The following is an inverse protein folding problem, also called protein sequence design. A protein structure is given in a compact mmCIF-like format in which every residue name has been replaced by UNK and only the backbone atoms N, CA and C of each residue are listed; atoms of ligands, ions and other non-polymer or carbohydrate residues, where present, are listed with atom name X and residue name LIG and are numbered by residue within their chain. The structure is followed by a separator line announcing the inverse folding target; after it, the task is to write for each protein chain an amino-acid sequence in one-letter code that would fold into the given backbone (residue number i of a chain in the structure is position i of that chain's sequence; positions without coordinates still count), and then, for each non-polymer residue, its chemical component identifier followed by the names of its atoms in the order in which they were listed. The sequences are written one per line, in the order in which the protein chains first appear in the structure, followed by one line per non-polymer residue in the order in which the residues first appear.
data_IF_139542758185
#
_entry.id   IF_139542758185
#
_cell.length_a   1.000
_cell.length_b   1.000
_cell.length_c   1.000
_cell.angle_alpha   90.00
_cell.angle_beta   90.00
_cell.angle_gamma   90.00
#
_symmetry.space_group_name_H-M   'P 1'
#
loop_
_entity.id
_entity.type
_entity.pdbx_description
1 polymer ?
#
# COMPACT_ATOMS: atom_id res chain seq x y z
N UNK A 1 -23.62 4.98 28.87
CA UNK A 1 -23.14 6.47 29.79
C UNK A 1 -22.25 6.34 29.41
N UNK A 2 -20.79 7.05 28.40
CA UNK A 2 -19.60 7.47 28.34
C UNK A 2 -18.49 7.80 29.17
N UNK A 3 -17.40 6.78 29.28
CA UNK A 3 -16.32 7.30 30.26
C UNK A 3 -15.27 7.09 29.11
N UNK A 4 -14.96 7.60 27.97
CA UNK A 4 -13.24 7.26 27.78
C UNK A 4 -12.37 8.22 28.59
N UNK A 5 -10.92 7.89 28.35
CA UNK A 5 -9.55 8.95 29.55
C UNK A 5 -9.62 8.88 31.19
N UNK A 6 -9.51 7.95 31.57
CA UNK A 6 -8.39 8.07 32.77
C UNK A 6 -7.01 8.72 32.75
N UNK A 7 -6.54 9.99 31.78
CA UNK A 7 -5.79 10.39 31.90
C UNK A 7 -5.43 10.64 33.47
N UNK A 8 -4.25 10.43 33.84
CA UNK A 8 -3.95 9.94 35.46
C UNK A 8 -3.08 11.36 35.57
N UNK A 9 -4.10 11.96 36.54
CA UNK A 9 -3.43 13.35 37.61
C UNK A 9 -2.52 12.91 38.69
N UNK A 10 -1.41 13.27 39.58
CA UNK A 10 -1.82 14.94 39.43
C UNK A 10 0.04 15.19 40.08
N UNK A 11 0.75 16.04 40.17
CA UNK A 11 1.95 16.39 40.76
C UNK A 11 1.73 16.40 42.40
N UNK A 12 2.57 16.14 43.15
CA UNK A 12 2.76 16.72 44.53
C UNK A 12 3.85 18.28 44.93
N UNK A 13 3.24 19.00 45.59
CA UNK A 13 3.91 19.82 45.59
C UNK A 13 4.55 20.27 47.16
N UNK A 14 5.81 21.11 46.49
CA UNK A 14 6.85 21.25 47.73
C UNK A 14 6.52 22.72 48.52
N UNK A 15 6.67 22.18 49.39
CA UNK A 15 6.42 23.87 50.52
C UNK A 15 7.62 23.40 51.34
N UNK A 16 8.63 25.05 51.16
CA UNK A 16 9.13 25.52 52.30
C UNK A 16 10.47 25.77 52.68
N UNK A 17 10.87 27.25 52.21
CA UNK A 17 11.84 27.91 52.69
C UNK A 17 12.10 28.06 54.53
N UNK A 18 13.82 28.34 54.72
CA UNK A 18 14.29 29.22 54.36
C UNK A 18 16.17 29.31 54.61
N UNK A 19 16.77 30.45 53.60
CA UNK A 19 17.92 30.74 53.77
C UNK A 19 18.85 31.48 54.77
N UNK A 20 20.13 31.87 55.00
CA UNK A 20 21.70 31.91 53.69
C UNK A 20 22.60 31.55 55.14
N UNK A 21 23.92 31.98 54.43
CA UNK A 21 24.62 33.00 53.71
C UNK A 21 25.71 32.79 53.01
N UNK A 22 26.08 33.47 52.04
CA UNK A 22 26.80 34.12 51.19
C UNK A 22 28.16 33.63 51.25
N UNK A 23 28.80 33.49 49.97
CA UNK A 23 30.36 34.38 49.27
C UNK A 23 30.38 34.12 48.06
N UNK A 24 30.82 35.17 47.41
CA UNK A 24 31.39 35.61 45.86
C UNK A 24 32.80 35.95 45.60
N UNK A 25 33.73 35.78 44.45
CA UNK A 25 33.78 34.97 43.07
C UNK A 25 35.19 34.54 42.96
N UNK A 26 35.31 33.77 42.10
CA UNK A 26 36.65 33.92 40.73
C UNK A 26 37.55 33.28 41.14
N UNK A 27 38.21 32.50 39.97
CA UNK A 27 37.95 31.79 39.19
C UNK A 27 39.13 30.68 38.57
N UNK A 28 38.64 29.29 38.11
CA UNK A 28 40.09 28.46 37.82
C UNK A 28 39.32 27.73 36.73
N UNK A 29 40.67 27.70 35.52
CA UNK A 29 40.47 27.04 34.56
C UNK A 29 40.72 25.44 34.90
N UNK A 30 39.78 24.20 34.63
CA UNK A 30 40.47 23.19 34.08
C UNK A 30 39.56 22.63 32.94
N UNK A 31 40.15 22.24 31.92
CA UNK A 31 39.66 21.03 30.83
C UNK A 31 38.62 20.68 31.12
N UNK A 32 37.97 20.68 30.45
CA UNK A 32 36.65 19.63 29.98
C UNK A 32 37.06 18.39 29.56
N UNK A 33 37.61 17.04 29.73
CA UNK A 33 37.82 15.98 29.21
C UNK A 33 36.77 15.68 28.41
N UNK A 34 37.01 15.35 27.16
CA UNK A 34 35.85 14.81 26.18
C UNK A 34 35.75 13.68 26.56
N UNK A 35 34.05 13.37 26.72
CA UNK A 35 33.53 12.29 27.32
C UNK A 35 33.59 11.07 25.95
N UNK A 36 34.18 10.18 25.73
CA UNK A 36 34.08 9.33 24.98
C UNK A 36 33.35 8.37 25.62
N UNK A 37 31.78 9.07 24.65
CA UNK A 37 30.72 7.95 24.35
C UNK A 37 30.87 6.61 24.16
N UNK A 38 31.38 5.78 24.94
CA UNK A 38 31.72 4.68 24.77
C UNK A 38 29.83 4.08 23.71
N UNK A 39 30.31 3.65 23.05
CA UNK A 39 28.55 2.76 22.20
C UNK A 39 28.59 2.12 22.76
N UNK A 40 27.83 1.63 23.86
CA UNK A 40 27.66 0.06 24.63
C UNK A 40 26.65 -0.67 23.19
N UNK A 41 27.87 -1.61 22.75
CA UNK A 41 27.26 -2.49 21.98
C UNK A 41 26.04 -3.24 22.26
N UNK A 42 25.06 -2.70 21.84
CA UNK A 42 23.99 -3.87 22.26
C UNK A 42 23.82 -5.11 22.03
N UNK A 43 23.76 -6.36 22.79
CA UNK A 43 23.99 -7.67 22.45
C UNK A 43 22.93 -7.82 21.20
N UNK A 44 23.44 -8.73 19.96
CA UNK A 44 22.72 -8.67 19.08
C UNK A 44 21.34 -9.47 19.49
N UNK A 45 20.17 -8.72 19.39
CA UNK A 45 19.15 -9.30 19.74
C UNK A 45 19.04 -10.77 18.95
N UNK A 46 17.92 -12.35 19.46
CA UNK A 46 17.89 -12.91 18.73
C UNK A 46 16.91 -12.77 17.19
N UNK A 47 17.20 -12.88 15.94
CA UNK A 47 17.01 -12.59 15.25
C UNK A 47 16.03 -13.89 14.71
N UNK A 48 14.63 -13.43 15.64
CA UNK A 48 13.43 -13.76 14.88
C UNK A 48 13.21 -13.70 13.62
N UNK A 49 12.78 -14.32 12.64
CA UNK A 49 12.82 -14.53 11.12
C UNK A 49 11.13 -13.83 11.64
N UNK A 50 10.28 -13.12 11.47
CA UNK A 50 9.17 -12.62 11.90
C UNK A 50 8.83 -12.24 10.09
N UNK A 51 9.46 -12.00 9.13
CA UNK A 51 9.10 -11.49 7.71
C UNK A 51 9.10 -12.93 7.27
N UNK A 52 9.26 -13.62 7.57
CA UNK A 52 9.32 -15.08 6.97
C UNK A 52 7.69 -16.02 7.42
N UNK A 53 7.45 -15.64 8.83
CA UNK A 53 5.79 -16.10 8.74
C UNK A 53 4.93 -14.55 8.44
N UNK A 54 5.38 -14.18 8.19
CA UNK A 54 4.48 -12.61 7.06
C UNK A 54 4.54 -12.99 5.91
N UNK A 55 5.53 -13.26 4.82
CA UNK A 55 5.72 -13.96 3.70
C UNK A 55 4.73 -15.31 3.64
N UNK A 56 4.47 -16.15 4.30
CA UNK A 56 4.08 -17.61 4.75
C UNK A 56 2.69 -17.38 5.35
N UNK A 57 2.32 -16.54 5.63
CA UNK A 57 1.12 -16.01 6.26
C UNK A 57 -0.02 -15.47 4.81
N UNK A 58 1.31 -14.41 4.27
CA UNK A 58 0.05 -13.96 3.27
C UNK A 58 0.29 -14.64 2.16
N UNK A 59 1.07 -15.75 1.84
CA UNK A 59 1.05 -16.20 0.83
C UNK A 59 0.02 -17.21 0.60
N UNK A 60 -0.14 -18.30 2.22
CA UNK A 60 -1.60 -18.86 2.44
C UNK A 60 -2.60 -18.26 2.75
N UNK A 61 -2.54 -17.09 2.99
CA UNK A 61 -3.79 -16.27 2.84
C UNK A 61 -4.34 -16.09 1.39
N UNK A 62 -3.29 -15.22 0.62
CA UNK A 62 -3.24 -15.23 -0.82
C UNK A 62 -3.95 -16.91 -1.52
N UNK A 63 -3.20 -17.65 -1.64
CA UNK A 63 -3.66 -18.98 -1.99
C UNK A 63 -5.34 -19.60 -1.88
N UNK A 64 -5.45 -18.70 -0.53
CA UNK A 64 -6.67 -19.23 -0.15
C UNK A 64 -7.56 -18.48 -0.46
N UNK A 65 -7.32 -17.01 -0.84
CA UNK A 65 -8.00 -15.87 -1.32
C UNK A 65 -8.31 -16.65 -2.88
N UNK A 66 -6.87 -16.70 -3.71
CA UNK A 66 -7.52 -16.97 -5.04
C UNK A 66 -8.18 -18.26 -5.47
N UNK A 67 -8.12 -19.45 -4.39
CA UNK A 67 -8.90 -20.40 -4.94
C UNK A 67 -10.42 -20.07 -4.32
N UNK A 68 -10.85 -19.21 -3.33
CA UNK A 68 -12.53 -18.84 -3.24
C UNK A 68 -12.82 -18.09 -3.98
N UNK A 69 -12.03 -17.05 -4.53
CA UNK A 69 -12.48 -16.48 -6.25
C UNK A 69 -12.55 -17.22 -7.20
N UNK A 70 -11.76 -18.25 -7.66
CA UNK A 70 -11.91 -18.97 -8.15
C UNK A 70 -13.13 -20.45 -8.62
N UNK A 71 -13.21 -20.34 -7.04
CA UNK A 71 -14.74 -20.99 -7.00
C UNK A 71 -16.00 -20.30 -7.21
N UNK A 72 -15.83 -18.94 -6.34
CA UNK A 72 -17.10 -17.82 -7.07
C UNK A 72 -17.53 -17.93 -8.52
N UNK A 73 -16.04 -17.35 -9.22
CA UNK A 73 -16.49 -17.27 -10.42
C UNK A 73 -17.12 -18.25 -11.29
N UNK A 74 -16.43 -19.36 -10.68
CA UNK A 74 -16.45 -20.61 -11.76
C UNK A 74 -18.17 -20.92 -11.20
N UNK A 75 -18.90 -20.93 -10.18
CA UNK A 75 -20.53 -20.97 -9.84
C UNK A 75 -21.23 -20.36 -10.66
N UNK A 76 -20.66 -19.04 -11.00
CA UNK A 76 -21.28 -17.80 -11.07
C UNK A 76 -21.27 -18.27 -13.08
N UNK A 77 -20.18 -18.42 -13.29
CA UNK A 77 -20.20 -18.84 -14.94
C UNK A 77 -20.80 -19.66 -15.26
N UNK A 78 -20.90 -21.26 -14.61
CA UNK A 78 -22.17 -22.43 -14.66
C UNK A 78 -23.32 -21.65 -14.59
N UNK A 79 -23.96 -21.50 -13.86
CA UNK A 79 -25.28 -20.37 -13.88
C UNK A 79 -25.84 -19.26 -15.07
N UNK A 80 -24.66 -18.65 -16.08
CA UNK A 80 -24.73 -18.08 -17.19
C UNK A 80 -24.66 -19.12 -18.33
N UNK A 81 -24.52 -20.38 -17.87
CA UNK A 81 -24.40 -21.19 -19.26
C UNK A 81 -26.07 -21.57 -19.41
N UNK A 82 -26.98 -20.80 -20.75
CA UNK A 82 -28.48 -21.77 -20.60
C UNK A 82 -28.35 -23.40 -20.94
N UNK A 83 -29.17 -23.56 -20.63
CA UNK A 83 -29.73 -25.41 -20.93
C UNK A 83 -29.88 -25.38 -22.16
N UNK A 84 -30.04 -26.72 -22.82
CA UNK A 84 -30.57 -26.80 -24.57
C UNK A 84 -32.15 -26.37 -24.56
N UNK A 85 -32.00 -25.54 -25.87
CA UNK A 85 -33.09 -24.73 -26.49
C UNK A 85 -33.74 -23.45 -25.39
N UNK A 86 -32.92 -22.95 -24.68
CA UNK A 86 -33.22 -21.67 -24.25
C UNK A 86 -32.35 -20.65 -25.01
N UNK A 87 -32.72 -19.93 -25.62
CA UNK A 87 -32.13 -18.64 -26.03
C UNK A 87 -31.26 -17.52 -25.09
N UNK A 88 -30.53 -17.09 -25.36
CA UNK A 88 -29.54 -16.25 -24.63
C UNK A 88 -30.25 -15.47 -24.04
N UNK A 89 -31.72 -14.60 -24.37
CA UNK A 89 -32.20 -13.74 -24.28
C UNK A 89 -33.50 -14.26 -23.76
N UNK A 90 -33.45 -14.80 -23.13
CA UNK A 90 -34.73 -15.12 -22.38
C UNK A 90 -33.81 -16.07 -21.30
N UNK A 91 -32.63 -16.46 -21.17
CA UNK A 91 -31.63 -16.94 -19.99
C UNK A 91 -31.26 -16.10 -19.26
N UNK A 92 -31.82 -15.23 -18.02
CA UNK A 92 -31.61 -14.74 -16.78
C UNK A 92 -31.53 -15.61 -15.48
N UNK A 93 -29.94 -15.53 -15.28
CA UNK A 93 -30.19 -16.08 -14.12
C UNK A 93 -30.48 -15.28 -12.75
N UNK A 94 -30.69 -15.71 -12.15
CA UNK A 94 -31.19 -14.64 -10.66
C UNK A 94 -30.32 -13.87 -10.11
N UNK A 95 -30.15 -12.60 -10.17
CA UNK A 95 -28.77 -12.21 -9.59
C UNK A 95 -29.54 -11.42 -8.24
N UNK A 96 -28.90 -11.69 -7.31
CA UNK A 96 -29.53 -10.08 -6.35
C UNK A 96 -28.24 -9.45 -6.47
N UNK A 97 -28.22 -7.98 -7.16
CA UNK A 97 -27.74 -7.23 -7.37
C UNK A 97 -26.60 -6.99 -5.94
N UNK A 98 -27.29 -6.28 -5.26
CA UNK A 98 -26.87 -6.05 -3.51
C UNK A 98 -25.71 -7.04 -3.28
N UNK A 99 -25.92 -8.11 -2.92
CA UNK A 99 -25.75 -9.28 -2.75
C UNK A 99 -24.58 -9.81 -3.45
N UNK A 100 -24.20 -9.78 -4.79
CA UNK A 100 -23.69 -9.84 -5.77
C UNK A 100 -22.25 -9.21 -5.87
N UNK A 101 -22.82 -7.43 -5.25
CA UNK A 101 -21.89 -6.63 -5.15
C UNK A 101 -21.19 -6.30 -4.28
N UNK A 102 -21.65 -7.14 -2.69
CA UNK A 102 -21.25 -6.98 -1.69
C UNK A 102 -19.87 -8.35 -1.53
N UNK A 103 -20.26 -9.53 -2.33
CA UNK A 103 -19.32 -10.30 -2.89
C UNK A 103 -18.32 -9.95 -3.63
N UNK A 104 -18.46 -9.37 -4.60
CA UNK A 104 -17.56 -8.42 -5.56
C UNK A 104 -16.58 -7.48 -4.76
N UNK A 105 -17.20 -6.79 -3.96
CA UNK A 105 -16.54 -5.99 -3.03
C UNK A 105 -15.41 -6.92 -2.32
N UNK A 106 -15.76 -7.61 -1.57
CA UNK A 106 -14.85 -8.80 -0.76
C UNK A 106 -14.16 -9.25 -0.92
N UNK A 107 -14.60 -10.22 -2.79
CA UNK A 107 -13.66 -10.63 -3.47
C UNK A 107 -12.53 -9.54 -3.97
N UNK A 108 -12.70 -8.33 -4.03
CA UNK A 108 -12.01 -7.74 -4.77
C UNK A 108 -10.69 -7.06 -3.83
N UNK A 109 -11.50 -6.23 -2.46
CA UNK A 109 -10.67 -6.05 -1.09
C UNK A 109 -9.44 -7.29 -0.70
N UNK A 110 -10.28 -8.53 -0.63
CA UNK A 110 -9.66 -9.85 0.21
C UNK A 110 -8.09 -9.97 -0.73
N UNK A 111 -8.56 -9.77 -2.43
CA UNK A 111 -7.41 -10.34 -3.40
C UNK A 111 -6.13 -9.14 -2.83
N UNK A 112 -6.85 -7.91 -3.11
CA UNK A 112 -5.51 -6.56 -3.39
C UNK A 112 -4.74 -6.93 -1.82
N UNK A 113 -5.75 -6.94 -0.61
CA UNK A 113 -4.93 -7.07 0.55
C UNK A 113 -3.92 -8.30 0.99
N UNK A 114 -4.77 -9.35 0.12
CA UNK A 114 -3.64 -10.43 0.34
C UNK A 114 -2.48 -10.39 -0.37
N UNK A 115 -2.69 -9.78 -1.40
CA UNK A 115 -1.29 -9.12 -2.27
C UNK A 115 -0.42 -8.25 -1.84
N UNK A 116 -1.22 -7.58 -0.95
CA UNK A 116 -0.25 -6.38 -0.09
C UNK A 116 0.72 -7.00 1.30
N UNK A 117 0.02 -7.99 1.35
CA UNK A 117 0.44 -8.87 2.50
C UNK A 117 1.70 -9.59 2.15
N UNK A 118 1.28 -10.66 0.93
CA UNK A 118 2.32 -11.20 0.55
C UNK A 118 3.68 -10.28 -0.43
N UNK A 119 3.22 -9.43 -0.99
CA UNK A 119 3.87 -8.04 -1.55
C UNK A 119 5.09 -7.55 -0.39
N UNK A 120 4.45 -7.14 0.75
CA UNK A 120 4.70 -6.40 1.69
C UNK A 120 6.17 -7.56 2.86
N UNK A 121 5.47 -8.70 3.07
CA UNK A 121 6.40 -9.86 3.65
C UNK A 121 7.22 -10.52 2.83
N UNK A 122 7.35 -10.55 1.57
CA UNK A 122 8.74 -10.46 0.14
C UNK A 122 9.56 -9.40 0.20
N UNK A 123 9.38 -8.10 0.09
CA UNK A 123 9.96 -7.20 0.41
C UNK A 123 10.92 -7.04 1.61
N UNK A 124 9.55 -7.53 2.69
CA UNK A 124 10.59 -7.42 4.15
C UNK A 124 11.70 -8.48 4.37
N UNK A 125 11.03 -9.90 3.41
CA UNK A 125 12.26 -10.91 3.82
C UNK A 125 13.42 -11.18 2.69
N UNK A 126 13.23 -10.37 1.88
CA UNK A 126 14.29 -10.04 0.65
C UNK A 126 15.10 -8.90 1.19
N UNK A 127 14.71 -7.95 1.96
CA UNK A 127 15.70 -6.64 2.61
C UNK A 127 16.14 -7.06 4.12
N UNK A 128 15.75 -8.18 4.28
CA UNK A 128 15.95 -9.04 5.52
C UNK A 128 15.94 -8.02 6.91
N UNK A 129 14.40 -7.14 6.80
CA UNK A 129 14.13 -6.09 7.49
C UNK A 129 13.20 -7.05 8.61
N UNK A 130 13.80 -6.98 9.81
CA UNK A 130 13.00 -7.86 11.29
C UNK A 130 12.63 -7.39 11.85
N UNK A 131 12.77 -5.79 12.09
CA UNK A 131 11.98 -4.90 12.48
C UNK A 131 12.26 -3.56 12.31
N UNK A 132 11.25 -2.99 13.32
CA UNK A 132 11.28 -0.82 12.87
C UNK A 132 12.71 -0.50 13.04
N UNK A 133 13.85 -0.77 13.84
CA UNK A 133 15.18 -0.60 13.94
C UNK A 133 16.08 -0.60 12.55
N UNK A 134 15.83 -1.81 11.71
CA UNK A 134 16.36 -2.12 10.51
C UNK A 134 15.87 -1.66 9.64
N UNK A 135 14.41 -1.25 9.33
CA UNK A 135 13.85 -0.72 8.66
C UNK A 135 14.09 0.65 8.36
N UNK A 136 14.01 1.59 9.37
CA UNK A 136 15.36 2.62 10.14
C UNK A 136 16.18 2.97 9.53
N UNK A 137 17.04 1.87 9.69
CA UNK A 137 18.37 1.90 9.38
C UNK A 137 18.02 2.01 7.75
N UNK A 138 17.31 1.05 7.10
CA UNK A 138 17.44 0.99 5.92
C UNK A 138 17.20 2.87 5.19
N UNK A 139 15.49 3.11 5.79
CA UNK A 139 15.51 4.47 5.60
C UNK A 139 16.08 5.23 5.17
N UNK A 140 17.32 5.20 6.27
CA UNK A 140 18.25 6.22 6.50
C UNK A 140 20.25 5.98 5.73
N UNK A 141 20.07 4.87 5.57
CA UNK A 141 20.98 4.25 4.09
C UNK A 141 20.36 4.82 2.66
N UNK A 142 19.22 4.48 2.54
CA UNK A 142 18.68 5.10 1.33
C UNK A 142 18.81 6.27 1.42
N UNK A 143 18.74 7.17 2.35
CA UNK A 143 18.72 8.67 1.93
C UNK A 143 20.30 9.49 2.16
N UNK A 144 20.81 8.20 2.66
CA UNK A 144 22.55 9.13 2.81
C UNK A 144 23.32 8.36 1.63
N UNK A 145 22.73 7.53 0.92
CA UNK A 145 23.20 6.85 -0.19
C UNK A 145 24.14 5.47 0.46
N UNK A 146 23.60 4.69 1.24
CA UNK A 146 24.32 4.00 1.53
C UNK A 146 25.22 3.04 0.32
N UNK A 147 26.74 2.72 0.59
CA UNK A 147 27.69 1.80 -0.45
C UNK A 147 27.05 1.27 -1.38
N UNK A 148 27.70 1.34 -2.57
CA UNK A 148 27.50 0.82 -3.82
C UNK A 148 26.29 1.38 -4.85
N UNK A 149 25.21 2.11 -4.67
CA UNK A 149 24.23 2.60 -5.26
C UNK A 149 24.39 4.06 -5.42
N UNK A 150 24.39 5.12 -6.20
CA UNK A 150 24.52 6.16 -6.32
C UNK A 150 23.26 6.72 -6.09
N UNK A 151 22.35 7.62 -4.85
CA UNK A 151 21.43 8.53 -4.82
C UNK A 151 21.17 8.68 -6.26
N UNK A 152 20.41 8.15 -7.03
CA UNK A 152 19.99 9.01 -8.20
C UNK A 152 19.25 10.31 -8.21
N UNK A 153 19.57 11.03 -8.77
CA UNK A 153 19.28 12.45 -9.02
C UNK A 153 17.61 12.82 -8.96
N UNK A 154 17.05 13.52 -8.34
CA UNK A 154 15.50 13.87 -8.48
C UNK A 154 15.22 13.59 -9.98
N UNK A 155 16.17 14.44 -11.23
CA UNK A 155 15.72 14.29 -12.30
C UNK A 155 15.49 12.56 -13.15
N UNK A 156 16.70 11.81 -13.15
CA UNK A 156 16.84 10.19 -12.98
C UNK A 156 15.54 9.47 -12.36
N UNK A 157 14.87 9.53 -11.25
CA UNK A 157 13.86 9.49 -10.44
C UNK A 157 11.98 10.01 -11.22
N UNK A 158 12.42 11.11 -11.88
CA UNK A 158 11.64 11.68 -12.79
C UNK A 158 11.06 10.83 -13.99
N UNK A 159 12.33 10.75 -14.57
CA UNK A 159 12.35 10.00 -15.80
C UNK A 159 11.85 8.68 -15.86
N UNK A 160 12.30 7.78 -15.29
CA UNK A 160 11.67 6.57 -14.70
C UNK A 160 10.35 5.95 -14.32
N UNK A 161 10.45 7.59 -13.62
CA UNK A 161 8.68 7.18 -13.19
C UNK A 161 8.30 7.36 -14.49
N UNK A 162 8.04 8.66 -15.26
CA UNK A 162 7.28 8.75 -16.17
C UNK A 162 7.61 7.84 -17.41
N UNK A 163 8.51 6.90 -17.58
CA UNK A 163 8.59 5.89 -18.19
C UNK A 163 8.04 4.64 -17.81
N UNK A 164 8.18 4.69 -16.65
CA UNK A 164 7.12 3.46 -15.76
C UNK A 164 5.48 4.20 -16.17
N UNK A 165 5.33 4.83 -15.81
CA UNK A 165 3.80 5.32 -16.06
C UNK A 165 3.35 5.16 -17.57
N UNK A 166 4.14 5.72 -18.49
CA UNK A 166 4.16 5.60 -19.60
C UNK A 166 3.45 3.89 -20.55
N UNK A 167 4.56 3.41 -19.78
CA UNK A 167 4.29 1.60 -20.15
C UNK A 167 3.10 1.07 -19.52
N UNK A 168 2.77 1.51 -18.50
CA UNK A 168 1.74 0.88 -17.97
C UNK A 168 0.50 1.96 -18.47
N UNK A 169 0.17 3.34 -18.93
CA UNK A 169 -0.82 3.96 -19.81
C UNK A 169 -0.82 3.86 -20.86
N UNK A 170 0.37 3.98 -21.37
CA UNK A 170 0.32 4.81 -23.16
C UNK A 170 -0.09 4.05 -23.75
N UNK A 171 0.47 2.91 -23.90
CA UNK A 171 -0.08 1.86 -25.15
C UNK A 171 -1.55 1.16 -25.28
N UNK A 172 -1.85 1.30 -24.10
CA UNK A 172 -3.58 0.43 -23.89
C UNK A 172 -4.58 1.61 -24.16
N UNK A 173 -4.33 2.95 -23.36
CA UNK A 173 -5.23 3.71 -22.68
C UNK A 173 -5.71 4.83 -24.29
N UNK A 174 -4.30 4.90 -25.05
CA UNK A 174 -4.37 5.54 -26.18
C UNK A 174 -5.16 4.89 -27.81
N UNK A 175 -4.66 3.65 -27.71
CA UNK A 175 -5.42 3.09 -28.78
C UNK A 175 -7.07 2.73 -28.26
N UNK A 176 -7.34 2.47 -27.48
CA UNK A 176 -8.86 2.69 -26.56
C UNK A 176 -9.59 3.66 -26.78
N UNK A 177 -9.24 4.95 -26.24
CA UNK A 177 -9.40 6.40 -26.74
C UNK A 177 -10.01 6.45 -28.44
N UNK A 178 -8.29 5.96 -29.24
CA UNK A 178 -8.87 6.18 -30.70
C UNK A 178 -9.94 5.43 -31.36
N UNK A 179 -10.60 4.26 -30.43
CA UNK A 179 -11.16 3.69 -31.25
C UNK A 179 -12.11 3.85 -30.63
N UNK A 180 -12.94 4.58 -29.88
CA UNK A 180 -13.91 5.19 -29.29
C UNK A 180 -14.05 6.94 -29.97
N UNK A 181 -12.97 7.18 -30.37
CA UNK A 181 -13.50 8.61 -31.29
C UNK A 181 -13.68 8.32 -32.98
N UNK A 182 -12.66 7.12 -33.32
CA UNK A 182 -13.65 6.34 -34.67
C UNK A 182 -14.98 5.90 -34.57
N UNK A 183 -15.26 5.07 -33.44
CA UNK A 183 -16.99 4.70 -33.32
C UNK A 183 -17.59 5.94 -33.67
N UNK A 184 -17.10 6.90 -32.87
CA UNK A 184 -18.42 8.00 -32.62
C UNK A 184 -18.73 8.92 -33.98
N UNK A 185 -17.32 9.13 -34.50
CA UNK A 185 -17.57 9.78 -35.75
C UNK A 185 -18.08 8.62 -36.88
N UNK A 186 -17.85 7.36 -36.96
CA UNK A 186 -18.46 6.61 -37.86
C UNK A 186 -19.85 6.40 -37.48
N UNK A 187 -20.49 6.75 -36.40
CA UNK A 187 -21.89 6.63 -35.50
C UNK A 187 -22.36 7.79 -35.98
N UNK A 188 -22.22 9.06 -35.95
CA UNK A 188 -22.36 10.23 -36.66
C UNK A 188 -22.33 10.57 -38.13
N UNK A 189 -21.64 9.93 -38.99
CA UNK A 189 -21.87 9.83 -40.24
C UNK A 189 -22.46 8.91 -40.97
N UNK A 190 -23.46 7.77 -39.77
CA UNK A 190 -24.48 6.90 -40.31
C UNK A 190 -25.56 7.28 -39.94
N UNK A 191 -25.59 8.16 -38.63
CA UNK A 191 -26.84 9.58 -38.38
C UNK A 191 -27.16 10.53 -39.42
N UNK A 192 -26.11 11.08 -39.84
CA UNK A 192 -26.31 11.89 -40.77
C UNK A 192 -27.05 11.68 -42.27
N UNK A 193 -26.25 10.17 -42.66
CA UNK A 193 -26.34 9.49 -43.88
C UNK A 193 -28.11 9.34 -43.92
N UNK A 194 -28.39 8.30 -42.46
CA UNK A 194 -29.56 7.81 -42.60
C UNK A 194 -30.90 9.04 -42.65
N UNK A 195 -30.60 10.53 -42.08
CA UNK A 195 -31.22 11.67 -41.94
C UNK A 195 -31.37 12.26 -43.42
N UNK A 196 -30.57 12.34 -44.31
CA UNK A 196 -30.42 12.61 -45.53
C UNK A 196 -31.39 11.82 -46.83
N UNK A 197 -31.24 10.37 -46.37
CA UNK A 197 -32.06 9.23 -47.18
C UNK A 197 -33.84 9.47 -47.02
N UNK A 198 -33.94 10.20 -45.34
CA UNK A 198 -35.48 10.13 -45.09
C UNK A 198 -36.18 11.48 -45.44
N UNK A 199 -35.29 12.61 -45.96
CA UNK A 199 -35.69 13.87 -46.67
C UNK A 199 -35.76 14.38 -47.81
N UNK A 200 -35.00 13.10 -48.59
CA UNK A 200 -35.81 12.59 -49.93
C UNK A 200 -36.88 12.00 -50.67
#
# INVERSE_FOLDING_TARGET
MVSLFGWGSSPKPESSQPTPPQEKPTPDESATPASTQSQIAQPPSPQTNTNLKLLFGGMTFFALSVLVTRRAFHKKRISCIPPFYTSSVYHQPHSNSAGDAFEALNLATLNVLSFGLMAGGAVGYALNINGLEDMRRFVRNGLQGGSDTPVKSDEELEEEVTEWVSKILGDKFEKQLEKEKMKRAFQKDKVDQDTEETRS
#
